data_IF_666875353335
#
_entry.id   IF_666875353335
#
_cell.length_a   1.000
_cell.length_b   1.000
_cell.length_c   1.000
_cell.angle_alpha   90.00
_cell.angle_beta   90.00
_cell.angle_gamma   90.00
#
_symmetry.space_group_name_H-M   'P 1'
#
loop_
_entity.id
_entity.type
_entity.pdbx_description
1 polymer ?
#
# COMPACT_ATOMS: atom_id res chain seq x y z
N UNK A 1 8.01 -2.48 19.80
CA UNK A 1 6.66 -2.62 18.83
C UNK A 1 7.01 -4.32 19.46
N UNK A 2 6.37 -4.95 19.53
CA UNK A 2 6.14 -6.35 19.19
C UNK A 2 5.56 -6.83 18.69
N UNK A 3 6.34 -7.43 17.28
CA UNK A 3 6.03 -7.78 15.97
C UNK A 3 5.13 -8.96 16.50
N UNK A 4 3.89 -9.17 16.23
CA UNK A 4 2.87 -10.53 16.50
C UNK A 4 2.89 -11.26 15.45
N UNK A 5 3.58 -11.13 14.23
CA UNK A 5 2.86 -12.02 13.04
C UNK A 5 4.83 -12.65 12.28
N UNK A 6 5.58 -12.94 12.66
CA UNK A 6 6.31 -13.95 11.96
C UNK A 6 6.35 -14.78 10.96
N UNK A 7 5.54 -15.50 10.96
CA UNK A 7 4.96 -16.71 9.83
C UNK A 7 3.44 -16.51 9.02
N UNK A 8 2.80 -15.62 8.72
CA UNK A 8 2.07 -15.43 8.24
C UNK A 8 2.16 -14.79 6.80
N UNK A 9 2.57 -15.15 5.87
CA UNK A 9 2.26 -15.00 4.81
C UNK A 9 1.15 -14.52 4.41
N UNK A 10 0.74 -13.49 3.63
CA UNK A 10 -0.27 -13.38 3.07
C UNK A 10 -0.20 -12.48 1.71
N UNK A 11 -1.36 -12.32 0.69
CA UNK A 11 -1.71 -12.01 -0.19
C UNK A 11 -2.14 -10.25 -0.08
N UNK A 12 -1.50 -9.59 -0.72
CA UNK A 12 -2.01 -7.78 -0.40
C UNK A 12 -2.40 -7.30 -1.58
N UNK A 13 -2.32 -8.37 -2.43
CA UNK A 13 -3.73 -7.52 -3.75
C UNK A 13 -4.98 -7.42 -3.72
N UNK A 14 -5.38 -7.19 -3.13
CA UNK A 14 -6.84 -7.06 -2.82
C UNK A 14 -6.77 -5.98 -1.87
N UNK A 15 -5.67 -5.59 -1.00
CA UNK A 15 -5.30 -4.40 -0.04
C UNK A 15 -4.89 -3.11 -0.98
N UNK A 16 -3.71 -3.59 -1.88
CA UNK A 16 -3.66 -2.67 -2.48
C UNK A 16 -5.07 -2.23 -3.51
N UNK A 17 -5.59 -2.35 -4.22
CA UNK A 17 -6.85 -1.98 -4.53
C UNK A 17 -7.89 -1.15 -3.78
N UNK A 18 -7.89 -2.03 -2.99
CA UNK A 18 -8.54 -0.91 -1.38
C UNK A 18 -7.96 0.38 -1.55
N UNK A 19 -6.59 0.50 -1.10
CA UNK A 19 -5.81 1.58 -1.50
C UNK A 19 -6.16 2.68 -2.70
N UNK A 20 -6.11 1.70 -3.56
CA UNK A 20 -6.72 2.74 -4.51
C UNK A 20 -7.54 3.13 -5.08
N UNK A 21 -9.04 2.71 -4.40
CA UNK A 21 -10.01 2.95 -3.87
C UNK A 21 -10.30 4.03 -3.26
N UNK A 22 -9.62 3.20 -1.87
CA UNK A 22 -9.33 5.05 -0.29
C UNK A 22 -8.43 6.20 -1.05
N UNK A 23 -8.34 5.93 -2.44
CA UNK A 23 -7.31 7.22 -2.99
C UNK A 23 -7.64 7.82 -3.39
N UNK A 24 -8.72 7.28 -4.49
CA UNK A 24 -9.93 7.88 -5.83
C UNK A 24 -11.22 8.65 -4.59
N UNK A 25 -10.90 8.17 -3.32
CA UNK A 25 -11.79 8.91 -2.39
C UNK A 25 -11.02 9.61 -1.62
N UNK A 26 -9.84 10.23 -1.78
CA UNK A 26 -9.03 11.33 -1.27
C UNK A 26 -8.74 10.33 -0.22
N UNK A 27 -8.79 9.40 0.73
CA UNK A 27 -8.24 9.17 2.43
C UNK A 27 -7.16 7.93 1.79
N UNK A 28 -6.29 7.61 0.56
CA UNK A 28 -5.38 7.36 0.27
C UNK A 28 -4.10 6.96 1.16
N UNK A 29 -4.01 7.78 1.78
CA UNK A 29 -2.49 8.00 2.86
C UNK A 29 -3.18 7.08 4.21
N UNK A 30 -4.46 7.89 4.62
CA UNK A 30 -4.98 7.27 6.21
C UNK A 30 -5.08 5.91 5.84
N UNK A 31 -5.93 5.64 4.72
CA UNK A 31 -5.72 3.94 4.33
C UNK A 31 -4.83 3.38 4.72
N UNK A 32 -3.33 4.13 3.77
CA UNK A 32 -2.32 2.62 3.83
C UNK A 32 -1.33 3.37 5.32
N UNK A 33 -1.54 3.97 6.46
CA UNK A 33 -1.07 4.07 7.69
C UNK A 33 -2.09 2.64 8.80
N UNK A 34 -3.53 2.44 8.25
CA UNK A 34 -4.30 1.99 8.98
C UNK A 34 -3.82 0.82 8.74
N UNK A 35 -3.59 0.82 7.23
CA UNK A 35 -3.08 -0.80 6.81
C UNK A 35 -1.93 -1.31 7.54
N UNK A 36 -0.91 -0.34 7.57
CA UNK A 36 0.25 -1.00 8.43
C UNK A 36 0.37 -0.90 10.09
N UNK A 37 -0.69 -0.36 10.44
CA UNK A 37 -1.06 -0.72 11.47
C UNK A 37 -1.71 -2.09 11.97
N UNK A 38 -2.39 -2.33 11.18
CA UNK A 38 -3.31 -3.71 10.69
C UNK A 38 -2.53 -4.74 10.94
N UNK A 39 -0.98 -5.09 9.98
CA UNK A 39 -0.29 -5.55 9.45
C UNK A 39 0.68 -5.67 10.54
N UNK A 40 1.43 -4.77 11.29
CA UNK A 40 2.57 -4.56 12.15
C UNK A 40 2.10 -4.73 13.38
N UNK A 41 1.36 -3.66 13.74
CA UNK A 41 1.00 -3.48 15.12
C UNK A 41 0.14 -4.00 15.62
N UNK A 42 -0.86 -4.68 15.11
CA UNK A 42 -2.28 -5.44 15.17
C UNK A 42 -1.93 -7.20 15.03
N UNK A 43 -1.14 -7.04 14.11
CA UNK A 43 -0.89 -9.04 13.68
C UNK A 43 -1.98 -9.10 12.68
N UNK A 44 -3.25 -8.66 11.97
CA UNK A 44 -4.12 -8.58 11.71
C UNK A 44 -3.46 -9.59 10.20
N UNK A 45 -4.46 -10.32 9.41
CA UNK A 45 -4.24 -10.72 8.01
C UNK A 45 -5.45 -9.84 7.03
N UNK A 46 -4.18 -9.12 6.12
CA UNK A 46 -5.08 -8.51 5.32
C UNK A 46 -5.21 -8.75 3.80
N UNK A 47 -4.73 -10.02 3.75
CA UNK A 47 -5.38 -10.86 2.89
C UNK A 47 -7.01 -11.13 2.88
N UNK A 48 -7.64 -11.50 3.97
CA UNK A 48 -9.09 -11.33 4.65
C UNK A 48 -9.82 -10.18 3.93
N UNK A 49 -10.74 -10.25 2.97
CA UNK A 49 -11.37 -8.69 2.52
C UNK A 49 -12.03 -8.37 4.20
N UNK A 50 -12.56 -9.30 5.08
CA UNK A 50 -13.44 -8.63 6.26
C UNK A 50 -12.34 -7.99 7.01
N UNK A 51 -11.12 -8.08 6.98
CA UNK A 51 -9.88 -6.89 7.89
C UNK A 51 -10.03 -5.96 7.11
N UNK A 52 -9.82 -5.99 5.13
CA UNK A 52 -9.80 -4.84 4.38
C UNK A 52 -11.15 -3.99 4.48
N UNK A 53 -12.17 -4.47 5.06
CA UNK A 53 -13.82 -3.79 5.30
C UNK A 53 -13.59 -3.45 6.75
N UNK A 54 -13.11 -3.54 7.81
CA UNK A 54 -12.50 -3.01 9.05
C UNK A 54 -11.71 -2.10 8.82
N UNK A 55 -10.82 -1.82 7.62
CA UNK A 55 -9.78 -0.39 7.81
C UNK A 55 -10.44 0.54 6.56
N UNK A 56 -11.20 0.08 6.06
CA UNK A 56 -12.60 1.16 4.80
C UNK A 56 -13.42 1.76 5.93
N UNK A 57 -14.03 0.81 7.10
CA UNK A 57 -14.98 1.37 7.88
C UNK A 57 -14.52 2.54 8.62
N UNK A 58 -13.20 2.08 9.44
CA UNK A 58 -12.36 2.95 10.48
C UNK A 58 -12.45 4.80 9.58
N UNK A 59 -12.13 4.64 8.19
CA UNK A 59 -12.15 5.74 7.21
C UNK A 59 -13.92 6.43 6.76
N UNK A 60 -14.65 5.80 6.86
CA UNK A 60 -15.98 5.96 6.54
C UNK A 60 -16.10 5.94 5.33
N UNK A 61 -15.52 4.87 4.60
CA UNK A 61 -15.65 4.88 3.19
C UNK A 61 -16.69 3.55 2.94
N UNK A 62 -17.35 3.78 1.75
CA UNK A 62 -17.95 2.58 1.48
C UNK A 62 -17.84 0.94 1.07
N UNK A 63 -18.15 0.42 2.02
CA UNK A 63 -17.53 -0.79 2.09
C UNK A 63 -17.89 -1.98 0.79
N UNK A 64 -19.45 -1.16 0.47
CA UNK A 64 -20.27 -2.38 -0.73
C UNK A 64 -19.53 -1.57 -2.17
N UNK A 65 -19.69 -0.11 -2.04
CA UNK A 65 -19.09 0.01 -3.19
C UNK A 65 -17.25 -0.15 -3.40
N UNK A 66 -16.61 -0.51 -2.59
CA UNK A 66 -15.23 -0.33 -2.70
C UNK A 66 -14.94 -1.96 -3.18
N UNK A 67 -15.87 -2.34 -2.66
CA UNK A 67 -15.59 -4.27 -2.82
C UNK A 67 -16.25 -4.70 -4.53
N UNK A 68 -17.52 -3.90 -4.85
CA UNK A 68 -17.79 -3.75 -5.74
C UNK A 68 -16.80 -3.51 -7.03
N UNK A 69 -15.71 -2.47 -6.75
CA UNK A 69 -14.90 -2.20 -7.53
C UNK A 69 -13.88 -2.60 -7.87
N UNK A 70 -13.91 -3.34 -6.68
CA UNK A 70 -12.44 -4.60 -6.60
C UNK A 70 -12.82 -5.27 -7.89
N UNK A 71 -14.02 -6.32 -7.19
CA UNK A 71 -14.52 -7.19 -7.66
C UNK A 71 -15.22 -7.02 -9.08
N UNK A 72 -15.17 -6.04 -10.10
CA UNK A 72 -15.14 -5.66 -11.30
C UNK A 72 -14.18 -5.35 -12.26
N UNK A 73 -13.01 -5.87 -11.58
CA UNK A 73 -11.62 -4.61 -11.97
C UNK A 73 -11.19 -3.51 -12.17
N UNK A 74 -12.34 -2.57 -11.56
CA UNK A 74 -11.67 -1.13 -11.98
C UNK A 74 -10.36 -0.54 -11.50
N UNK A 75 -9.33 -1.28 -11.05
CA UNK A 75 -8.05 -1.07 -10.94
C UNK A 75 -7.04 -2.07 -11.43
N UNK A 76 -7.68 -2.84 -12.03
CA UNK A 76 -6.54 -3.40 -13.31
C UNK A 76 -5.14 -2.79 -14.32
N UNK A 77 -5.75 -1.48 -14.49
CA UNK A 77 -5.13 -0.33 -15.58
C UNK A 77 -4.11 0.02 -14.48
N UNK A 78 -4.44 0.56 -13.04
CA UNK A 78 -3.20 0.83 -12.07
C UNK A 78 -2.57 -0.04 -11.90
N UNK A 79 -2.86 -1.38 -11.84
CA UNK A 79 -2.31 -2.64 -10.96
C UNK A 79 -1.22 -2.82 -12.09
N UNK A 80 -1.47 -2.98 -12.97
CA UNK A 80 -0.81 -2.93 -13.88
C UNK A 80 0.34 -2.13 -14.84
N UNK A 81 0.00 -0.84 -14.33
CA UNK A 81 0.67 0.27 -14.91
C UNK A 81 1.81 0.41 -13.16
N UNK A 82 1.38 -0.32 -12.40
CA UNK A 82 2.76 -0.02 -11.02
C UNK A 82 3.71 -1.10 -11.52
N UNK A 83 3.02 -2.17 -12.34
CA UNK A 83 4.37 -3.53 -12.34
C UNK A 83 5.00 -2.82 -13.82
N UNK A 84 4.21 -2.67 -14.60
CA UNK A 84 5.24 -1.76 -15.55
C UNK A 84 6.07 -0.94 -14.97
N UNK A 85 5.88 0.10 -14.16
CA UNK A 85 7.08 1.01 -13.27
C UNK A 85 8.08 0.21 -13.15
N UNK A 86 7.44 -0.55 -11.70
CA UNK A 86 8.71 -1.68 -11.44
C UNK A 86 9.47 -2.16 -12.11
N UNK A 87 9.29 -2.21 -13.30
CA UNK A 87 10.43 -2.78 -14.50
C UNK A 87 11.16 -2.19 -15.12
N UNK A 88 10.34 -0.82 -15.73
CA UNK A 88 11.03 0.19 -16.19
C UNK A 88 11.78 1.00 -15.26
N UNK A 89 11.92 1.19 -13.60
CA UNK A 89 12.70 1.31 -13.10
C UNK A 89 13.61 1.08 -12.18
N UNK A 90 13.64 -0.72 -12.31
CA UNK A 90 14.07 -2.15 -11.90
C UNK A 90 14.38 -2.17 -10.52
N UNK A 91 12.84 -1.88 -10.10
CA UNK A 91 12.59 -1.90 -8.46
C UNK A 91 12.20 -2.96 -8.05
N UNK A 92 13.64 -4.03 -7.42
CA UNK A 92 13.90 -5.00 -6.75
C UNK A 92 13.27 -5.11 -5.62
N UNK A 93 12.93 -4.24 -4.78
CA UNK A 93 12.56 -4.30 -3.26
C UNK A 93 12.13 -2.50 -2.90
N UNK A 94 11.17 -2.64 -1.87
CA UNK A 94 10.34 -1.30 -0.93
C UNK A 94 10.92 -1.20 -0.05
N UNK A 95 10.79 -0.08 0.52
CA UNK A 95 10.36 1.00 -0.09
C UNK A 95 11.36 1.36 -1.37
N UNK A 96 11.02 1.98 -2.11
CA UNK A 96 12.01 2.60 -3.42
C UNK A 96 11.13 4.15 -3.85
N UNK A 97 11.87 4.91 -3.89
CA UNK A 97 11.43 6.75 -4.43
C UNK A 97 12.19 6.63 -5.81
N UNK A 98 11.24 7.31 -6.57
CA UNK A 98 11.79 7.85 -7.83
C UNK A 98 11.73 9.19 -8.04
N UNK A 99 12.78 10.32 -8.04
CA UNK A 99 12.54 11.81 -7.92
C UNK A 99 13.56 12.15 -9.32
N UNK A 100 12.12 12.72 -10.10
CA UNK A 100 12.06 13.64 -11.20
C UNK A 100 12.15 12.61 -12.06
N UNK A 101 11.70 11.45 -12.06
CA UNK A 101 11.98 10.26 -12.90
C UNK A 101 13.43 9.95 -13.15
N UNK A 102 13.82 10.48 -12.66
CA UNK A 102 15.60 9.92 -13.13
C UNK A 102 16.31 9.46 -11.30
N UNK A 103 15.77 9.51 -10.52
CA UNK A 103 16.91 9.46 -9.54
C UNK A 103 16.40 8.41 -8.42
N UNK A 104 17.00 7.17 -8.36
CA UNK A 104 16.26 5.91 -7.77
C UNK A 104 17.35 6.40 -6.23
N UNK A 105 16.15 6.07 -5.31
CA UNK A 105 16.64 5.97 -3.39
C UNK A 105 15.75 4.76 -3.07
N UNK A 106 16.61 4.23 -2.46
CA UNK A 106 16.34 2.59 -1.93
C UNK A 106 16.81 2.53 -0.54
N UNK A 107 15.15 1.70 0.09
CA UNK A 107 15.58 1.23 1.65
C UNK A 107 15.27 2.17 2.49
N UNK A 108 15.12 1.87 3.65
CA UNK A 108 14.66 2.41 5.34
C UNK A 108 16.32 3.03 5.40
N UNK A 109 16.73 4.09 5.47
CA UNK A 109 17.78 5.26 5.93
C UNK A 109 17.14 5.87 7.39
N UNK A 110 18.22 6.21 8.06
CA UNK A 110 17.82 7.06 9.05
C UNK A 110 16.88 8.65 8.70
N UNK A 111 16.16 9.07 8.85
CA UNK A 111 15.79 10.68 8.72
C UNK A 111 16.73 11.39 7.65
N UNK A 112 17.98 12.12 8.42
CA UNK A 112 18.32 12.63 7.84
C UNK A 112 19.05 12.33 6.31
N UNK A 113 19.41 10.87 6.61
CA UNK A 113 19.82 10.31 5.22
C UNK A 113 19.02 10.50 4.19
N UNK A 114 17.59 9.70 4.82
CA UNK A 114 16.86 9.83 3.75
C UNK A 114 16.76 11.76 3.12
N UNK A 115 16.34 12.03 3.94
CA UNK A 115 16.10 13.51 3.38
C UNK A 115 16.88 13.89 2.57
N UNK A 116 18.47 14.31 2.95
CA UNK A 116 19.86 14.34 2.04
C UNK A 116 19.56 13.60 1.04
N UNK A 117 19.10 12.68 0.81
CA UNK A 117 19.01 11.58 -0.35
C UNK A 117 17.52 11.64 -1.64
N UNK A 118 16.56 12.06 -0.79
CA UNK A 118 15.58 13.20 -1.22
C UNK A 118 16.09 14.23 -2.01
N UNK A 119 16.46 15.34 -1.11
CA UNK A 119 16.23 16.51 -1.68
C UNK A 119 17.87 17.44 -2.02
N UNK A 120 19.00 16.36 -2.39
CA UNK A 120 20.05 16.64 -2.57
C UNK A 120 20.14 16.08 -4.36
#
# INVERSE_FOLDING_TARGET
>A
LVYKNKNKKFNTNRLHRAGLYAQSQGKGLEFSLLAYKYIFEYGKNVGDPLIINEIALVLELDTLEMNTEIDKGSFEAEMAEADRLKDVYEINSVPTFIINGEKKVTGLKAYEKLKEDLLG
#
